data_IF_154727572546
#
_entry.id   IF_154727572546
#
_cell.length_a   1.000
_cell.length_b   1.000
_cell.length_c   1.000
_cell.angle_alpha   90.00
_cell.angle_beta   90.00
_cell.angle_gamma   90.00
#
_symmetry.space_group_name_H-M   'P 1'
#
loop_
_entity.id
_entity.type
_entity.pdbx_description
1 polymer ?
#
# COMPACT_ATOMS: atom_id res chain seq x y z
N UNK A 1 -15.15 27.84 -7.86
CA UNK A 1 -14.12 27.14 -8.89
C UNK A 1 -13.96 26.36 -7.97
N UNK A 2 -13.71 24.93 -8.43
CA UNK A 2 -14.13 23.57 -7.80
C UNK A 2 -13.56 23.40 -6.42
N UNK A 3 -13.74 23.29 -4.87
CA UNK A 3 -13.33 23.25 -3.94
C UNK A 3 -12.35 22.38 -3.26
N UNK A 4 -13.50 21.38 -3.96
CA UNK A 4 -12.93 19.95 -3.46
C UNK A 4 -11.67 18.80 -3.70
N UNK A 5 -11.24 18.78 -2.56
CA UNK A 5 -9.80 18.15 -3.21
C UNK A 5 -9.63 16.46 -3.17
N UNK A 6 -10.49 15.82 -2.98
CA UNK A 6 -11.26 14.25 -2.41
C UNK A 6 -12.37 14.02 -2.55
N UNK A 7 -12.63 13.87 -3.47
CA UNK A 7 -14.44 12.95 -3.87
C UNK A 7 -14.27 12.02 -3.87
N UNK A 8 -14.78 11.17 -2.89
CA UNK A 8 -15.31 9.52 -2.80
C UNK A 8 -16.34 9.49 -3.01
N UNK A 9 -16.93 8.35 -3.61
CA UNK A 9 -18.34 7.39 -3.63
C UNK A 9 -17.75 6.15 -3.69
N UNK A 10 -19.16 5.67 -3.25
CA UNK A 10 -19.89 4.32 -2.75
C UNK A 10 -18.44 3.33 -2.65
N UNK A 11 -16.87 3.88 -2.06
CA UNK A 11 -16.24 2.89 -1.83
C UNK A 11 -15.97 1.93 -1.09
N UNK A 12 -16.05 0.86 -1.70
CA UNK A 12 -15.77 -0.60 -0.96
C UNK A 12 -14.44 -1.05 -1.05
N UNK A 13 -14.33 -2.04 0.29
CA UNK A 13 -12.88 -2.95 -0.32
C UNK A 13 -13.24 -4.08 0.35
N UNK A 14 -12.87 -5.37 -0.31
CA UNK A 14 -13.18 -6.76 -0.06
C UNK A 14 -11.59 -7.67 0.13
N UNK A 15 -11.72 -8.12 1.10
CA UNK A 15 -10.56 -8.83 1.12
C UNK A 15 -11.09 -10.82 1.51
N UNK A 16 -10.43 -11.69 0.51
CA UNK A 16 -10.42 -13.17 0.63
C UNK A 16 -9.78 -13.57 1.67
N UNK A 17 -9.83 -14.02 3.30
CA UNK A 17 -9.28 -14.60 3.62
C UNK A 17 -8.73 -16.09 3.14
N UNK A 18 -7.30 -16.80 3.07
CA UNK A 18 -7.56 -17.86 2.98
C UNK A 18 -7.32 -18.16 1.11
N UNK A 19 -7.60 -17.51 0.59
CA UNK A 19 -6.69 -17.25 -0.85
C UNK A 19 -5.31 -16.51 -0.78
N UNK A 20 -4.56 -17.62 -0.83
CA UNK A 20 -2.84 -17.62 -1.34
C UNK A 20 -3.41 -16.58 -2.73
N UNK A 21 -3.06 -15.62 -3.12
CA UNK A 21 -3.30 -14.60 -4.15
C UNK A 21 -3.38 -15.31 -5.50
N UNK A 22 -4.36 -15.59 -6.66
CA UNK A 22 -4.62 -16.36 -7.27
C UNK A 22 -3.30 -15.83 -8.61
N UNK A 23 -2.17 -16.71 -8.30
CA UNK A 23 -1.88 -17.27 -9.68
C UNK A 23 -2.14 -16.54 -10.54
N UNK A 24 -1.40 -15.67 -11.38
CA UNK A 24 -1.55 -15.92 -12.73
C UNK A 24 -1.96 -17.09 -13.36
N UNK A 25 -3.03 -17.20 -13.85
CA UNK A 25 -3.37 -19.08 -14.37
C UNK A 25 -2.25 -18.62 -15.81
N UNK A 26 -1.52 -19.32 -16.26
CA UNK A 26 -0.74 -19.57 -17.36
C UNK A 26 -1.88 -19.96 -18.18
N UNK A 27 -1.69 -20.20 -19.44
CA UNK A 27 -3.07 -20.55 -20.13
C UNK A 27 -2.66 -22.46 -20.29
N UNK A 28 -1.74 -22.63 -19.91
CA UNK A 28 -1.11 -24.35 -19.43
C UNK A 28 -1.89 -24.93 -18.23
N UNK A 29 -2.04 -23.62 -17.34
CA UNK A 29 -3.03 -24.24 -16.49
C UNK A 29 -4.25 -24.98 -16.40
N UNK A 30 -4.85 -23.80 -17.18
CA UNK A 30 -6.31 -24.21 -18.05
C UNK A 30 -6.40 -25.09 -18.45
N UNK A 31 -5.95 -25.59 -19.38
CA UNK A 31 -5.47 -26.62 -20.19
C UNK A 31 -5.05 -27.83 -19.17
N UNK A 32 -4.60 -28.34 -18.17
CA UNK A 32 -4.11 -29.16 -17.15
C UNK A 32 -5.52 -29.43 -16.55
N UNK A 33 -6.17 -28.36 -16.11
CA UNK A 33 -6.98 -28.83 -14.76
C UNK A 33 -8.02 -28.62 -16.06
N UNK A 34 -8.85 -28.28 -17.46
CA UNK A 34 -9.53 -28.58 -18.24
C UNK A 34 -9.44 -30.61 -18.74
N UNK A 35 -8.41 -30.86 -18.90
CA UNK A 35 -7.75 -32.40 -19.07
C UNK A 35 -8.32 -33.37 -17.56
N UNK A 36 -8.17 -32.45 -16.82
CA UNK A 36 -7.52 -33.72 -15.12
C UNK A 36 -9.35 -32.74 -14.48
N UNK A 37 -9.88 -32.22 -14.94
CA UNK A 37 -11.73 -32.39 -14.28
C UNK A 37 -12.34 -33.45 -14.19
N UNK A 38 -12.54 -34.14 -15.23
CA UNK A 38 -13.35 -35.50 -15.12
C UNK A 38 -13.04 -36.81 -14.10
N UNK A 39 -11.52 -36.98 -14.46
CA UNK A 39 -11.14 -37.34 -13.56
C UNK A 39 -10.95 -37.70 -12.13
N UNK A 40 -11.16 -36.21 -11.76
CA UNK A 40 -10.74 -36.04 -10.36
C UNK A 40 -12.16 -35.82 -9.90
N UNK A 41 -13.41 -35.52 -10.68
CA UNK A 41 -14.62 -35.69 -10.32
C UNK A 41 -15.47 -37.36 -10.00
N UNK A 42 -14.96 -37.66 -10.73
CA UNK A 42 -15.31 -39.19 -10.85
C UNK A 42 -14.58 -40.06 -9.16
N UNK A 43 -13.63 -39.62 -9.41
CA UNK A 43 -12.77 -40.53 -7.88
C UNK A 43 -13.51 -39.23 -6.64
N UNK A 44 -14.05 -38.61 -6.75
CA UNK A 44 -14.98 -38.00 -5.66
C UNK A 44 -15.99 -38.68 -5.30
N UNK A 45 -16.70 -38.85 -6.28
CA UNK A 45 -18.15 -39.46 -6.45
C UNK A 45 -17.72 -40.81 -5.59
N UNK A 46 -16.86 -41.63 -5.88
CA UNK A 46 -16.92 -43.11 -5.38
C UNK A 46 -16.43 -43.05 -3.78
N UNK A 47 -15.99 -42.09 -3.24
CA UNK A 47 -15.43 -41.93 -1.78
C UNK A 47 -16.59 -41.17 -0.99
N UNK A 48 -17.64 -41.02 -1.02
CA UNK A 48 -18.72 -40.99 0.21
C UNK A 48 -18.25 -39.74 0.59
N UNK A 49 -17.52 -39.08 0.43
CA UNK A 49 -17.02 -37.41 1.29
C UNK A 49 -17.63 -36.38 0.31
N UNK A 50 -19.09 -36.30 0.43
CA UNK A 50 -19.86 -35.15 0.04
C UNK A 50 -20.76 -34.06 0.80
N UNK A 51 -19.36 -34.02 1.91
CA UNK A 51 -19.63 -32.35 2.76
C UNK A 51 -18.32 -32.00 3.52
N UNK A 52 -17.61 -30.89 3.16
CA UNK A 52 -16.72 -30.56 3.78
C UNK A 52 -15.54 -29.89 3.02
N UNK A 53 -16.01 -29.65 1.70
CA UNK A 53 -14.70 -28.97 0.66
C UNK A 53 -15.35 -27.75 0.75
N UNK A 54 -16.17 -27.26 0.99
CA UNK A 54 -16.87 -25.83 1.43
C UNK A 54 -15.54 -25.24 2.36
N UNK A 55 -14.46 -25.30 1.52
CA UNK A 55 -13.12 -24.36 2.86
C UNK A 55 -13.28 -23.02 2.29
N UNK A 56 -14.48 -22.59 3.42
CA UNK A 56 -14.50 -21.34 3.92
C UNK A 56 -14.11 -20.16 3.26
N UNK A 57 -14.29 -20.06 2.20
CA UNK A 57 -14.01 -18.26 1.38
C UNK A 57 -14.39 -17.22 2.14
N UNK A 58 -14.30 -17.18 3.13
CA UNK A 58 -14.74 -16.21 3.73
C UNK A 58 -14.01 -14.83 3.53
N UNK A 59 -14.90 -13.86 3.08
CA UNK A 59 -14.82 -12.51 2.48
C UNK A 59 -15.77 -11.92 3.24
N UNK A 60 -14.37 -10.82 3.83
CA UNK A 60 -14.70 -9.74 4.84
C UNK A 60 -14.19 -8.35 4.59
N UNK A 61 -14.88 -7.93 4.25
CA UNK A 61 -15.47 -5.96 3.83
C UNK A 61 -14.35 -5.53 5.02
N UNK A 62 -13.68 -4.84 4.53
CA UNK A 62 -12.42 -3.59 5.27
C UNK A 62 -13.31 -2.36 5.21
N UNK A 63 -13.67 -2.20 3.71
CA UNK A 63 -14.69 -0.84 3.97
C UNK A 63 -15.91 -1.33 2.90
N UNK A 64 -17.04 -0.35 3.32
CA UNK A 64 -18.42 -0.66 2.55
C UNK A 64 -18.64 0.58 2.44
N UNK A 65 -19.29 0.70 0.66
CA UNK A 65 -20.03 1.94 0.93
C UNK A 65 -19.90 3.72 1.52
N UNK A 66 -18.53 3.90 1.48
CA UNK A 66 -17.91 4.96 1.70
C UNK A 66 -17.86 6.01 0.97
N UNK A 67 -19.32 7.23 1.13
CA UNK A 67 -18.92 8.33 0.41
C UNK A 67 -19.03 9.80 1.11
N UNK A 68 -18.23 10.48 0.37
CA UNK A 68 -17.93 11.71 1.11
C UNK A 68 -16.69 12.71 0.45
N UNK A 69 -16.69 14.19 0.55
CA UNK A 69 -16.14 15.17 0.02
C UNK A 69 -15.10 15.75 1.07
N UNK A 70 -14.03 16.31 0.70
CA UNK A 70 -13.27 16.89 1.53
C UNK A 70 -12.77 18.38 1.14
N UNK A 71 -12.68 19.45 1.54
CA UNK A 71 -12.12 20.43 0.74
C UNK A 71 -10.73 20.99 0.59
N UNK A 72 -10.11 21.68 0.10
CA UNK A 72 -8.83 22.01 0.04
C UNK A 72 -8.60 22.74 1.26
N UNK A 73 -7.82 22.41 2.20
CA UNK A 73 -6.91 23.14 3.47
C UNK A 73 -7.85 22.72 4.48
N UNK A 74 -9.18 21.29 4.37
CA UNK A 74 -9.71 20.82 5.05
C UNK A 74 -8.60 20.06 6.09
N UNK A 75 -8.80 20.03 7.22
CA UNK A 75 -8.25 18.99 7.96
C UNK A 75 -9.38 17.65 8.76
N UNK A 76 -9.51 16.67 8.19
CA UNK A 76 -9.89 15.06 8.46
C UNK A 76 -9.38 14.57 9.54
N UNK A 77 -10.42 13.88 10.56
CA UNK A 77 -9.91 13.06 11.67
C UNK A 77 -10.28 11.82 11.04
N UNK A 78 -9.92 10.67 11.08
CA UNK A 78 -10.40 9.52 10.50
C UNK A 78 -10.28 8.24 12.04
N UNK A 79 -11.17 8.27 12.96
CA UNK A 79 -11.31 7.48 14.12
C UNK A 79 -12.11 6.51 13.90
N UNK A 80 -11.65 5.49 14.93
CA UNK A 80 -12.45 3.92 14.54
C UNK A 80 -11.72 2.61 15.59
N UNK A 81 -12.45 1.62 16.12
CA UNK A 81 -11.83 1.09 16.88
C UNK A 81 -10.95 -0.13 15.76
N UNK A 82 -9.79 -0.59 15.94
CA UNK A 82 -8.97 -1.53 15.38
C UNK A 82 -9.33 -2.56 14.44
N UNK A 83 -9.37 -2.67 12.72
CA UNK A 83 -10.16 -3.41 12.33
C UNK A 83 -11.00 -2.99 11.73
N UNK A 84 -11.40 -1.16 11.83
CA UNK A 84 -12.24 -0.71 11.43
C UNK A 84 -12.45 -0.14 9.66
N UNK A 85 -11.07 -0.54 9.43
CA UNK A 85 -10.94 -0.04 7.78
C UNK A 85 -10.01 1.12 7.89
N UNK A 86 -9.77 1.63 8.74
CA UNK A 86 -8.79 3.27 8.63
C UNK A 86 -7.94 3.00 7.71
N UNK A 87 -6.70 2.30 8.12
CA UNK A 87 -5.36 2.10 7.38
C UNK A 87 -5.59 1.33 5.50
N UNK A 88 -6.73 0.67 5.42
CA UNK A 88 -7.26 0.25 4.08
C UNK A 88 -8.07 1.56 3.57
N UNK A 89 -8.61 2.57 3.73
CA UNK A 89 -9.40 3.66 3.56
C UNK A 89 -7.74 4.64 3.27
N UNK A 90 -6.92 4.35 4.01
CA UNK A 90 -5.68 5.39 3.47
C UNK A 90 -4.73 4.97 2.45
N UNK A 91 -5.00 3.39 2.41
CA UNK A 91 -3.99 2.72 1.39
C UNK A 91 -4.87 3.25 -0.03
N UNK A 92 -6.12 3.27 0.04
CA UNK A 92 -7.17 3.54 -1.01
C UNK A 92 -6.81 4.97 -1.68
N UNK A 93 -6.09 6.01 -0.42
CA UNK A 93 -6.37 7.31 -1.05
C UNK A 93 -4.53 7.30 -1.82
N UNK A 94 -3.99 6.71 -1.25
CA UNK A 94 -2.21 6.92 -1.23
C UNK A 94 -2.28 5.92 -2.77
N UNK A 95 -3.46 5.40 -2.97
CA UNK A 95 -3.13 4.27 -4.38
C UNK A 95 -2.46 3.06 -4.07
N UNK A 96 -2.34 2.41 -2.93
CA UNK A 96 -1.35 1.00 -2.87
C UNK A 96 -2.25 0.29 -2.89
N UNK A 97 -3.64 0.42 -2.82
CA UNK A 97 -4.73 -0.42 -3.15
C UNK A 97 -5.86 -0.11 -3.63
N UNK A 98 -6.10 -1.19 -4.88
CA UNK A 98 -7.70 -0.67 -5.58
C UNK A 98 -8.76 -1.03 -4.93
N UNK A 99 -9.66 0.09 -4.59
CA UNK A 99 -10.73 -0.55 -4.62
C UNK A 99 -11.68 -1.53 -5.00
N UNK A 100 -11.97 -2.42 -4.00
CA UNK A 100 -12.95 -3.45 -5.33
C UNK A 100 -14.42 -3.04 -5.83
N UNK A 101 -14.94 -1.80 -5.20
CA UNK A 101 -16.14 -0.77 -5.72
C UNK A 101 -16.28 0.64 -5.49
N UNK A 102 -16.67 1.08 -6.08
CA UNK A 102 -16.80 2.80 -6.20
C UNK A 102 -15.38 3.35 -6.68
N UNK A 103 -15.16 4.49 -6.43
CA UNK A 103 -14.27 5.35 -7.35
C UNK A 103 -13.70 6.75 -6.14
N UNK A 104 -12.89 6.95 -5.87
CA UNK A 104 -11.70 8.20 -5.20
C UNK A 104 -11.10 8.85 -6.31
N UNK A 105 -11.60 9.99 -6.36
CA UNK A 105 -10.97 11.22 -7.40
C UNK A 105 -9.94 12.02 -6.48
N UNK A 106 -9.07 12.06 -6.36
CA UNK A 106 -8.08 13.13 -5.47
C UNK A 106 -7.30 14.27 -6.59
N UNK A 107 -6.75 15.37 -6.24
CA UNK A 107 -6.63 16.33 -6.91
C UNK A 107 -5.69 16.54 -6.26
N UNK A 108 -4.30 16.18 -6.94
CA UNK A 108 -2.97 16.54 -6.07
C UNK A 108 -1.76 15.42 -5.73
N UNK A 109 -0.84 15.57 -5.67
CA UNK A 109 -0.03 14.41 -5.44
C UNK A 109 -0.56 13.92 -3.85
N UNK A 110 -0.47 13.12 -3.28
CA UNK A 110 -0.74 12.34 -1.84
C UNK A 110 0.62 12.08 -1.36
N UNK A 111 0.96 12.66 -0.23
CA UNK A 111 2.36 12.32 0.71
C UNK A 111 1.72 11.36 1.74
N UNK A 112 2.19 10.29 1.62
CA UNK A 112 1.24 8.77 2.74
C UNK A 112 2.41 8.90 3.68
N UNK A 113 2.43 9.00 4.93
CA UNK A 113 2.97 8.60 5.77
C UNK A 113 2.85 7.25 6.00
N UNK A 114 1.79 6.43 5.78
CA UNK A 114 1.52 4.87 6.51
C UNK A 114 2.54 4.12 6.33
N UNK A 115 3.48 4.17 5.48
CA UNK A 115 4.59 2.83 4.97
C UNK A 115 5.98 3.79 4.94
N UNK A 116 6.19 5.06 5.76
CA UNK A 116 7.27 5.61 6.03
C UNK A 116 8.82 4.69 6.27
N UNK A 117 9.47 4.28 5.53
CA UNK A 117 10.71 3.67 5.53
C UNK A 117 10.24 1.71 4.64
N UNK A 118 9.07 2.07 4.07
CA UNK A 118 9.13 0.58 3.37
C UNK A 118 9.77 1.65 2.15
N UNK A 119 10.87 0.46 1.75
CA UNK A 119 11.43 1.44 0.27
C UNK A 119 13.11 1.22 -0.10
N UNK A 120 13.42 1.07 1.29
CA UNK A 120 14.44 1.30 1.68
C UNK A 120 15.21 -0.21 1.12
N UNK A 121 16.22 0.40 0.52
CA UNK A 121 17.49 -0.93 0.01
C UNK A 121 18.84 -1.06 0.87
N UNK A 122 18.71 -2.24 1.47
CA UNK A 122 19.47 -2.58 2.61
C UNK A 122 21.30 -2.72 2.37
N UNK A 123 21.09 -2.61 0.92
CA UNK A 123 22.79 -2.76 0.80
C UNK A 123 23.26 -1.06 0.40
N UNK A 124 22.12 -0.07 0.01
CA UNK A 124 22.73 1.00 -0.13
C UNK A 124 22.83 1.63 0.81
N UNK A 125 23.68 2.92 0.29
CA UNK A 125 24.24 3.90 1.98
C UNK A 125 23.00 4.84 2.48
N UNK A 126 22.69 5.54 3.24
CA UNK A 126 21.48 6.33 3.66
C UNK A 126 21.69 7.50 3.02
N UNK A 127 22.25 7.81 2.16
CA UNK A 127 22.68 9.26 0.85
C UNK A 127 21.46 8.51 -0.38
N UNK A 128 22.38 6.98 -1.07
CA UNK A 128 21.43 6.72 -2.37
C UNK A 128 19.88 6.20 -1.58
N UNK A 129 19.83 6.01 -0.40
CA UNK A 129 18.27 5.52 0.10
C UNK A 129 17.10 6.59 0.00
N UNK A 130 18.00 7.94 0.29
CA UNK A 130 17.16 9.54 0.19
C UNK A 130 16.95 9.90 -0.82
N UNK A 131 17.60 9.45 -2.25
CA UNK A 131 17.32 9.45 -3.48
C UNK A 131 16.29 8.79 -3.88
N UNK A 132 16.74 7.13 -3.50
CA UNK A 132 15.69 6.01 -3.92
C UNK A 132 13.98 6.46 -3.46
N UNK A 133 13.97 6.79 -2.24
CA UNK A 133 13.05 7.01 -1.67
C UNK A 133 12.38 8.29 -1.33
N UNK A 134 12.54 9.51 -2.11
CA UNK A 134 12.41 10.36 -2.42
C UNK A 134 11.87 10.04 -3.76
N UNK A 135 12.54 9.63 -4.41
CA UNK A 135 11.81 9.11 -5.75
C UNK A 135 10.51 8.55 -5.65
N UNK A 136 10.30 7.36 -5.22
CA UNK A 136 9.10 6.60 -5.06
C UNK A 136 7.99 7.73 -3.97
N UNK A 137 8.45 8.33 -3.45
CA UNK A 137 7.30 8.98 -3.13
C UNK A 137 7.28 10.51 -4.06
N UNK A 138 7.82 10.72 -5.08
CA UNK A 138 7.48 11.56 -6.19
C UNK A 138 8.06 12.53 -6.28
N UNK A 139 8.89 13.12 -5.24
CA UNK A 139 9.97 13.87 -5.47
C UNK A 139 11.06 14.15 -6.86
N UNK A 140 11.15 14.87 -7.64
CA UNK A 140 12.28 15.27 -8.73
C UNK A 140 13.31 15.02 -8.10
N UNK A 141 14.45 14.68 -8.83
CA UNK A 141 15.94 14.27 -8.47
C UNK A 141 16.35 15.74 -8.00
N UNK A 142 15.81 16.99 -8.87
CA UNK A 142 16.52 18.29 -8.49
C UNK A 142 15.68 18.54 -7.29
N UNK A 143 14.75 17.99 -6.94
CA UNK A 143 13.65 19.04 -5.41
C UNK A 143 14.74 17.74 -4.53
N UNK A 144 14.96 16.73 -4.47
CA UNK A 144 15.55 15.62 -3.47
C UNK A 144 17.28 16.49 -3.41
N UNK A 145 17.41 16.92 -4.06
CA UNK A 145 19.16 17.40 -4.45
C UNK A 145 19.53 18.97 -3.12
N UNK A 146 18.05 19.97 -3.63
CA UNK A 146 18.00 20.71 -3.16
C UNK A 146 17.93 20.60 -1.58
N UNK A 147 17.01 19.33 -1.19
CA UNK A 147 16.56 19.55 0.25
C UNK A 147 17.50 18.31 1.21
N UNK A 148 18.15 17.95 0.53
CA UNK A 148 19.09 16.90 0.57
C UNK A 148 19.77 17.36 1.96
N UNK A 149 20.45 18.27 2.68
CA UNK A 149 20.97 18.88 3.45
C UNK A 149 20.28 18.67 4.65
N UNK A 150 18.90 19.36 4.41
CA UNK A 150 17.64 19.21 5.40
C UNK A 150 17.59 18.15 6.27
N UNK A 151 16.99 17.28 5.05
CA UNK A 151 16.80 15.85 4.99
C UNK A 151 18.11 14.77 6.45
N UNK A 152 19.22 15.15 6.01
CA UNK A 152 20.30 14.63 6.68
C UNK A 152 20.53 15.34 7.76
N UNK A 153 20.47 16.46 8.41
CA UNK A 153 20.59 17.23 9.29
C UNK A 153 18.60 16.92 10.08
N UNK A 154 17.84 16.85 9.76
CA UNK A 154 16.44 16.76 10.39
C UNK A 154 16.51 15.13 11.26
N UNK A 155 16.94 14.64 10.19
CA UNK A 155 17.63 12.95 10.39
C UNK A 155 18.36 12.45 11.48
N UNK A 156 19.42 13.68 12.10
CA UNK A 156 20.74 13.43 12.44
C UNK A 156 21.44 11.90 12.32
N UNK A 157 21.47 11.21 10.81
CA UNK A 157 22.13 11.07 10.48
C UNK A 157 23.56 10.96 9.75
N UNK A 158 23.85 12.37 9.44
CA UNK A 158 25.40 13.00 9.03
C UNK A 158 26.27 12.32 9.04
N UNK A 159 26.52 11.67 9.88
CA UNK A 159 27.94 11.21 10.49
C UNK A 159 27.69 9.37 9.58
N UNK A 160 25.98 8.75 9.30
CA UNK A 160 26.23 7.53 8.89
C UNK A 160 26.00 7.54 7.39
N UNK A 161 25.61 8.59 7.08
CA UNK A 161 24.90 9.01 5.77
C UNK A 161 25.33 8.06 4.38
N UNK A 162 26.82 7.67 4.29
CA UNK A 162 27.27 7.38 3.42
C UNK A 162 28.10 5.46 4.03
N UNK A 163 26.99 5.77 4.87
CA UNK A 163 26.76 3.92 5.73
C UNK A 163 25.71 2.97 5.07
N UNK A 164 25.71 1.52 4.33
CA UNK A 164 24.73 1.42 4.17
C UNK A 164 23.69 1.03 5.11
N UNK A 165 22.41 0.70 4.83
CA UNK A 165 21.32 1.39 5.80
C UNK A 165 21.13 -0.68 6.73
N UNK A 166 21.59 -1.71 5.87
CA UNK A 166 21.52 -2.62 6.77
C UNK A 166 22.04 -2.12 8.21
N UNK A 167 23.25 -1.22 8.39
CA UNK A 167 23.89 -1.21 9.95
C UNK A 167 23.51 -0.03 10.32
N UNK A 168 22.23 0.51 9.98
CA UNK A 168 21.49 1.43 11.24
C UNK A 168 20.53 0.89 12.03
N UNK A 169 20.83 1.65 13.25
CA UNK A 169 19.29 1.04 13.91
C UNK A 169 17.77 1.39 13.33
N UNK A 170 17.17 0.60 14.06
CA UNK A 170 16.09 0.56 13.75
C UNK A 170 15.46 2.04 13.92
N UNK A 171 16.03 2.93 14.65
CA UNK A 171 14.95 4.44 14.51
C UNK A 171 16.19 5.08 14.19
N UNK A 172 17.33 4.85 13.36
CA UNK A 172 17.92 6.01 12.94
C UNK A 172 17.16 5.11 10.90
N UNK A 173 16.82 4.17 11.22
CA UNK A 173 16.31 3.92 9.57
C UNK A 173 14.52 4.49 9.60
N UNK A 174 13.91 4.77 10.80
CA UNK A 174 12.84 5.61 11.05
C UNK A 174 12.69 6.58 10.63
N UNK A 175 13.95 7.55 11.22
CA UNK A 175 14.25 8.96 11.42
C UNK A 175 14.74 9.31 10.05
N UNK A 176 15.21 8.57 9.17
CA UNK A 176 15.74 9.21 7.63
C UNK A 176 14.42 9.26 6.90
N UNK A 177 13.85 8.09 7.12
CA UNK A 177 12.52 7.71 6.11
C UNK A 177 11.62 8.83 6.43
N UNK A 178 11.65 9.29 8.21
CA UNK A 178 10.49 10.67 8.45
C UNK A 178 11.07 11.74 7.52
N UNK A 179 12.31 11.58 8.21
CA UNK A 179 12.93 13.23 7.08
C UNK A 179 12.82 13.34 5.97
N UNK A 180 12.80 12.34 4.82
CA UNK A 180 12.35 12.54 3.61
C UNK A 180 11.13 12.51 3.34
N UNK A 181 9.90 11.92 4.10
CA UNK A 181 8.87 12.21 3.99
C UNK A 181 8.06 13.63 4.58
N UNK A 182 8.65 14.73 5.56
CA UNK A 182 8.07 15.63 5.83
C UNK A 182 9.15 16.61 5.04
N UNK A 183 9.63 16.23 4.27
CA UNK A 183 10.55 17.36 2.90
C UNK A 183 9.73 17.18 1.72
N UNK A 184 9.05 16.20 1.59
CA UNK A 184 8.05 16.28 0.76
C UNK A 184 7.35 17.37 0.54
N UNK A 185 6.76 18.18 -0.29
CA UNK A 185 5.39 18.97 -0.21
C UNK A 185 4.11 18.09 -1.13
N UNK A 186 3.15 17.58 -0.73
CA UNK A 186 2.38 16.91 -1.32
C UNK A 186 1.20 18.35 -1.07
N UNK A 187 0.68 17.84 -2.24
CA UNK A 187 -0.97 18.94 -1.96
C UNK A 187 -1.69 18.14 -1.07
N UNK A 188 -2.07 16.82 -0.56
CA UNK A 188 -3.05 15.96 -0.31
C UNK A 188 -2.34 14.89 0.77
#
# INVERSE_FOLDING_TARGET
>A
MNEIAIQVEGIGKKYHIGKTQARYQTVRETLTDAIRSPFRRAGKLLRGQATGAAELDEEMWALRDISFNVKHGEVVGIIGRNGAGKSTLLKVFSRITEPSEGRAWIRGRVGSLLEVGTGFHPELTGRENVFLNGAILGMKKVEIEHKFDEIVAFAEVAKFIDTPVKHYSSGMQVRLAFAVAAHLEPEI
#
